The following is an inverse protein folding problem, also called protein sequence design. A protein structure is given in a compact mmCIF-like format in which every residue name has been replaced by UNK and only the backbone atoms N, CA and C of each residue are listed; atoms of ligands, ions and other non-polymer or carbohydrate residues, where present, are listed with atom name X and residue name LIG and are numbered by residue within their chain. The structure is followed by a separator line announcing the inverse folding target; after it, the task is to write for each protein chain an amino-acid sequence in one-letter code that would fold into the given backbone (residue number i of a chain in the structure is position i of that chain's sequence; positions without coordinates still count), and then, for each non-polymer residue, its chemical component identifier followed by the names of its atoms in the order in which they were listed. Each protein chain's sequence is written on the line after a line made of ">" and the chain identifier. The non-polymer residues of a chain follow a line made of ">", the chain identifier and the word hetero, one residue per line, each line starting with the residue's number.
data_IF_373598751645
#
_entry.id   IF_373598751645
#
_cell.length_a   1.000
_cell.length_b   1.000
_cell.length_c   1.000
_cell.angle_alpha   90.00
_cell.angle_beta   90.00
_cell.angle_gamma   90.00
#
_symmetry.space_group_name_H-M   'P 1'
#
loop_
_entity.id
_entity.type
_entity.pdbx_description
1 polymer ?
#
# COMPACT_ATOMS: atom_id res chain seq x y z
N UNK A 1 19.24 6.18 -38.55
CA UNK A 1 17.95 5.05 -38.17
C UNK A 1 18.89 4.56 -36.73
N UNK A 2 17.96 5.36 -35.64
CA UNK A 2 18.01 5.57 -34.39
C UNK A 2 17.53 4.46 -33.41
N UNK A 3 18.03 3.38 -33.10
CA UNK A 3 17.53 2.60 -32.13
C UNK A 3 17.33 2.85 -30.64
N UNK A 4 16.08 3.52 -30.28
CA UNK A 4 15.66 4.10 -29.34
C UNK A 4 15.50 3.14 -28.46
N UNK A 5 15.76 1.42 -28.04
CA UNK A 5 15.54 0.86 -26.72
C UNK A 5 16.35 1.53 -25.81
N UNK A 6 15.85 2.55 -25.03
CA UNK A 6 16.64 2.69 -23.97
C UNK A 6 15.90 1.71 -22.75
N UNK A 7 16.77 0.56 -22.84
CA UNK A 7 16.50 -0.08 -21.45
C UNK A 7 16.68 1.15 -20.00
N UNK A 8 15.20 0.94 -19.77
CA UNK A 8 15.19 2.20 -18.10
C UNK A 8 16.09 1.16 -17.26
N UNK A 9 17.21 1.55 -16.65
CA UNK A 9 17.74 0.55 -15.22
C UNK A 9 16.35 1.08 -14.25
N UNK A 10 16.17 -0.25 -13.81
CA UNK A 10 15.06 -0.24 -12.76
C UNK A 10 15.20 0.75 -11.63
N UNK A 11 14.81 1.80 -11.76
CA UNK A 11 15.81 2.62 -10.13
C UNK A 11 15.13 1.65 -8.73
N UNK A 12 16.60 2.19 -8.03
CA UNK A 12 16.74 1.25 -7.13
C UNK A 12 15.66 1.63 -5.99
N UNK A 13 15.09 0.90 -4.67
CA UNK A 13 14.39 0.80 -3.97
C UNK A 13 14.08 1.74 -3.15
N UNK A 14 15.23 2.24 -2.74
CA UNK A 14 15.15 3.13 -1.84
C UNK A 14 15.24 4.66 -2.54
N UNK A 15 15.17 4.76 -3.76
CA UNK A 15 14.80 6.06 -4.95
C UNK A 15 13.78 6.75 -5.11
N UNK A 16 12.57 5.60 -5.35
CA UNK A 16 11.50 5.81 -5.68
C UNK A 16 11.01 6.80 -5.03
N UNK A 17 10.73 8.04 -5.72
CA UNK A 17 9.57 9.35 -5.81
C UNK A 17 8.21 9.38 -5.87
N UNK A 18 7.73 9.77 -5.58
CA UNK A 18 6.14 9.65 -5.49
C UNK A 18 5.49 9.35 -6.56
N UNK A 19 6.33 10.17 -7.44
CA UNK A 19 5.87 10.16 -9.01
C UNK A 19 5.85 8.45 -9.67
N UNK A 20 7.25 7.96 -9.06
CA UNK A 20 7.50 6.74 -9.27
C UNK A 20 7.39 5.58 -9.24
N UNK A 21 6.55 5.59 -7.26
CA UNK A 21 5.80 4.63 -7.08
C UNK A 21 4.40 4.87 -7.36
N UNK A 22 3.38 6.02 -7.81
CA UNK A 22 2.57 6.48 -8.65
C UNK A 22 2.25 5.65 -9.47
N UNK A 23 3.27 5.58 -10.51
CA UNK A 23 3.43 4.88 -11.82
C UNK A 23 3.47 3.51 -11.69
N UNK A 24 4.19 2.89 -10.82
CA UNK A 24 4.13 1.19 -10.16
C UNK A 24 2.85 1.05 -9.82
N UNK A 25 1.93 2.26 -9.03
CA UNK A 25 0.57 1.30 -8.56
C UNK A 25 -0.27 1.77 -9.79
N UNK A 26 -0.13 2.25 -10.94
CA UNK A 26 -0.86 2.42 -12.24
C UNK A 26 -0.71 1.36 -13.18
N UNK A 27 0.33 0.95 -12.69
CA UNK A 27 0.75 -0.03 -13.60
C UNK A 27 0.15 -1.98 -12.95
N UNK A 28 0.21 -1.71 -11.66
CA UNK A 28 0.16 -2.99 -10.92
C UNK A 28 -1.40 -2.95 -11.59
N UNK A 29 -2.04 -1.68 -10.71
CA UNK A 29 -3.59 -1.95 -11.64
C UNK A 29 -4.72 -2.29 -12.62
N UNK A 30 -3.70 -1.68 -14.05
CA UNK A 30 -3.74 -2.46 -15.50
C UNK A 30 -3.62 -3.54 -15.51
N UNK A 31 -2.36 -4.00 -14.52
CA UNK A 31 -2.25 -5.82 -14.84
C UNK A 31 -3.70 -6.52 -14.36
N UNK A 32 -3.96 -5.70 -13.60
CA UNK A 32 -5.46 -6.49 -13.11
C UNK A 32 -6.55 -6.91 -14.07
N UNK A 33 -6.36 -5.57 -14.95
CA UNK A 33 -7.42 -5.94 -16.00
C UNK A 33 -7.34 -7.22 -16.64
N UNK A 34 -6.14 -7.80 -17.10
CA UNK A 34 -5.63 -8.91 -17.74
C UNK A 34 -5.96 -10.48 -17.07
N UNK A 35 -6.10 -10.29 -16.11
CA UNK A 35 -5.86 -11.55 -14.83
C UNK A 35 -7.23 -12.56 -15.63
N UNK A 36 -6.80 -14.10 -15.64
CA UNK A 36 -8.00 -14.70 -15.97
C UNK A 36 -9.47 -14.50 -15.26
N UNK A 37 -10.61 -14.91 -16.01
CA UNK A 37 -11.64 -14.77 -15.03
C UNK A 37 -11.80 -16.16 -14.23
N UNK A 38 -11.45 -16.64 -13.52
CA UNK A 38 -11.05 -17.59 -12.65
C UNK A 38 -11.53 -16.75 -11.51
N UNK A 39 -11.95 -17.71 -10.49
CA UNK A 39 -12.65 -17.41 -9.14
C UNK A 39 -11.63 -16.69 -8.25
N UNK A 40 -9.85 -17.43 -8.32
CA UNK A 40 -8.72 -16.58 -7.35
C UNK A 40 -8.35 -15.45 -8.80
N UNK A 41 -8.81 -15.01 -9.92
CA UNK A 41 -8.62 -13.93 -10.39
C UNK A 41 -9.62 -12.57 -10.58
N UNK A 42 -10.73 -13.24 -10.11
CA UNK A 42 -11.44 -12.07 -10.00
C UNK A 42 -11.42 -11.34 -8.12
N UNK A 43 -10.73 -12.76 -7.65
CA UNK A 43 -10.87 -12.47 -6.12
C UNK A 43 -8.90 -11.33 -5.99
N UNK A 44 -7.84 -11.77 -7.18
CA UNK A 44 -6.87 -10.78 -6.94
C UNK A 44 -7.30 -9.62 -7.46
N UNK A 45 -8.26 -9.72 -8.54
CA UNK A 45 -8.62 -8.21 -9.27
C UNK A 45 -9.58 -7.45 -8.23
N UNK A 46 -10.25 -7.81 -7.42
CA UNK A 46 -10.93 -6.90 -6.09
C UNK A 46 -10.19 -6.69 -5.16
N UNK A 47 -8.85 -7.25 -4.88
CA UNK A 47 -8.04 -6.71 -3.70
C UNK A 47 -6.95 -5.67 -4.31
N UNK A 48 -7.20 -5.35 -6.04
CA UNK A 48 -5.71 -4.53 -5.75
C UNK A 48 -6.22 -3.07 -4.96
N UNK A 49 -7.25 -2.33 -5.22
CA UNK A 49 -7.25 -1.15 -4.49
C UNK A 49 -7.19 -1.44 -3.02
N UNK A 50 -7.65 -2.26 -2.14
CA UNK A 50 -6.97 -2.73 -1.28
C UNK A 50 -5.16 -2.57 -0.65
N UNK A 51 -4.69 -3.40 -1.80
CA UNK A 51 -3.38 -3.61 -1.93
C UNK A 51 -2.89 -1.99 -1.80
N UNK A 52 -3.18 -1.50 -2.73
CA UNK A 52 -2.56 -0.03 -3.12
C UNK A 52 -2.90 1.17 -2.16
N UNK A 53 -4.04 0.95 -1.37
CA UNK A 53 -4.24 1.47 -0.09
C UNK A 53 -3.46 1.41 0.74
N UNK A 54 -3.23 0.38 1.19
CA UNK A 54 -2.62 -0.25 2.36
C UNK A 54 -1.23 0.14 2.17
N UNK A 55 -0.52 0.06 0.79
CA UNK A 55 0.52 0.15 0.91
C UNK A 55 1.04 1.93 0.66
N UNK A 56 0.14 2.63 -0.01
CA UNK A 56 -0.03 4.23 0.38
C UNK A 56 0.07 4.61 1.91
N UNK A 57 -0.61 3.96 2.61
CA UNK A 57 -0.71 4.80 4.51
C UNK A 57 0.53 4.44 4.75
N UNK A 58 1.14 2.91 4.51
CA UNK A 58 2.30 2.99 5.26
C UNK A 58 3.12 3.89 4.91
N UNK A 59 3.70 3.82 3.33
CA UNK A 59 4.60 4.98 2.73
C UNK A 59 3.99 6.37 3.64
N UNK A 60 3.29 6.92 4.04
CA UNK A 60 2.68 7.88 4.29
C UNK A 60 2.68 8.24 5.31
N UNK A 61 2.77 7.20 6.33
CA UNK A 61 3.00 6.80 8.03
C UNK A 61 4.46 7.68 8.60
N UNK A 62 5.59 6.99 7.56
CA UNK A 62 7.17 6.91 7.71
C UNK A 62 7.31 8.84 7.39
N UNK A 63 6.18 9.61 6.51
CA UNK A 63 6.24 10.90 6.58
C UNK A 63 5.77 11.82 7.21
N UNK A 64 4.88 11.22 8.35
CA UNK A 64 4.16 11.99 9.07
C UNK A 64 5.08 13.05 9.70
N UNK A 65 5.88 12.47 10.36
CA UNK A 65 7.20 13.43 11.33
C UNK A 65 7.47 14.91 11.11
N UNK A 66 7.12 14.83 9.45
CA UNK A 66 7.29 16.44 8.73
C UNK A 66 6.12 17.16 9.09
N UNK A 67 4.96 17.04 9.40
CA UNK A 67 4.01 17.58 9.38
C UNK A 67 3.48 18.31 10.73
N UNK A 68 2.78 19.32 11.41
CA UNK A 68 2.97 19.77 12.60
C UNK A 68 2.25 19.01 13.67
N UNK A 69 2.64 19.15 14.52
CA UNK A 69 2.06 18.34 15.95
C UNK A 69 0.66 17.50 15.58
N UNK A 70 -0.23 18.64 15.60
CA UNK A 70 -1.41 18.49 15.79
C UNK A 70 -1.88 17.94 14.49
N UNK A 71 -1.59 18.27 13.35
CA UNK A 71 -1.99 16.99 11.91
C UNK A 71 -1.20 15.90 12.10
N UNK A 72 -0.56 15.63 12.76
CA UNK A 72 0.43 14.15 13.04
C UNK A 72 -0.47 13.23 14.03
N UNK A 73 -1.51 13.98 14.37
CA UNK A 73 -1.98 13.24 15.71
C UNK A 73 -3.76 12.67 14.74
N UNK A 74 -4.49 14.03 14.40
CA UNK A 74 -4.94 13.81 13.22
C UNK A 74 -4.88 12.57 11.89
N UNK A 75 -3.65 12.91 11.33
CA UNK A 75 -3.18 11.69 10.44
C UNK A 75 -3.23 10.37 10.94
N UNK A 76 -2.43 10.12 12.18
CA UNK A 76 -2.45 8.63 12.50
C UNK A 76 -3.60 8.33 12.93
N UNK A 77 -5.62 9.22 13.49
CA UNK A 77 -6.32 8.47 13.75
C UNK A 77 -7.18 8.00 12.32
N UNK A 78 -6.52 9.61 11.48
CA UNK A 78 -7.07 8.57 9.63
C UNK A 78 -6.30 7.38 9.00
N UNK A 79 -5.03 6.89 9.41
CA UNK A 79 -4.87 5.94 8.93
C UNK A 79 -4.67 4.65 9.71
N UNK A 80 -5.01 4.94 10.85
CA UNK A 80 -5.86 3.54 11.83
C UNK A 80 -7.20 3.36 11.00
N UNK A 81 -8.17 4.50 10.86
CA UNK A 81 -9.46 3.97 10.09
C UNK A 81 -9.11 3.31 8.45
N UNK A 82 -8.58 3.97 7.54
CA UNK A 82 -8.07 3.65 6.34
C UNK A 82 -7.54 1.94 6.63
N UNK A 83 -6.57 1.59 7.40
CA UNK A 83 -5.82 0.33 7.62
C UNK A 83 -6.85 -0.61 8.23
N UNK A 84 -7.78 -0.59 8.92
CA UNK A 84 -8.69 -1.47 9.85
C UNK A 84 -9.62 -1.35 8.44
N UNK A 85 -10.31 -0.88 7.54
CA UNK A 85 -11.13 -0.77 6.51
C UNK A 85 -10.88 -1.31 5.34
N UNK A 86 -9.38 -1.55 5.32
CA UNK A 86 -9.18 -2.17 3.90
C UNK A 86 -8.38 -3.45 4.34
N UNK A 87 -7.63 -3.83 5.30
CA UNK A 87 -7.44 -4.71 6.11
C UNK A 87 -8.86 -5.69 5.81
N UNK A 88 -9.93 -5.26 6.22
CA UNK A 88 -11.23 -5.93 6.54
C UNK A 88 -12.29 -6.20 5.36
N UNK A 89 -11.61 -5.64 4.38
CA UNK A 89 -12.50 -5.91 3.13
C UNK A 89 -11.29 -6.87 2.71
N UNK A 90 -9.90 -7.07 2.88
CA UNK A 90 -8.94 -7.97 2.25
C UNK A 90 -9.72 -9.37 2.57
N UNK A 91 -9.73 -9.41 4.22
CA UNK A 91 -10.17 -10.20 5.28
C UNK A 91 -11.19 -11.29 4.66
N UNK A 92 -12.51 -10.16 4.59
CA UNK A 92 -13.87 -10.65 4.13
C UNK A 92 -13.64 -11.21 2.60
N UNK A 93 -12.92 -10.60 2.06
CA UNK A 93 -12.62 -11.36 0.50
C UNK A 93 -12.08 -12.70 0.48
N UNK A 94 -11.42 -12.91 0.97
CA UNK A 94 -10.14 -13.98 1.74
C UNK A 94 -10.96 -15.42 2.74
N UNK A 95 -12.30 -14.54 3.35
CA UNK A 95 -12.38 -15.28 4.42
C UNK A 95 -12.34 -17.57 4.33
N UNK A 96 -12.86 -18.02 2.94
CA UNK A 96 -12.81 -18.96 2.38
C UNK A 96 -11.69 -19.84 1.70
N UNK A 97 -10.91 -18.73 1.49
CA UNK A 97 -9.55 -18.84 0.84
C UNK A 97 -8.18 -18.96 1.63
N UNK A 98 -7.26 -18.79 1.16
CA UNK A 98 -5.91 -18.43 1.54
C UNK A 98 -5.45 -17.28 1.13
N UNK A 99 -5.56 -16.46 1.46
CA UNK A 99 -4.71 -15.01 1.11
C UNK A 99 -3.51 -15.21 0.57
N UNK A 100 -2.62 -14.75 -0.42
CA UNK A 100 -1.69 -14.78 -0.76
C UNK A 100 -1.03 -13.79 0.39
N UNK A 101 0.17 -14.84 0.59
CA UNK A 101 1.43 -14.27 1.54
C UNK A 101 2.19 -13.21 1.27
N UNK A 102 2.29 -12.42 0.29
CA UNK A 102 2.32 -11.00 -0.07
C UNK A 102 1.65 -9.50 0.63
N UNK A 103 -0.18 -10.04 0.58
CA UNK A 103 -0.88 -9.28 0.70
C UNK A 103 -1.02 -9.46 2.81
N UNK A 104 -0.73 -10.78 2.85
CA UNK A 104 -0.50 -10.97 4.74
C UNK A 104 0.43 -10.16 5.27
N UNK A 105 1.78 -9.80 4.24
CA UNK A 105 3.47 -9.30 5.12
C UNK A 105 2.66 -7.75 5.01
N UNK A 106 1.89 -7.13 3.48
CA UNK A 106 1.54 -6.16 3.65
C UNK A 106 0.75 -5.53 5.01
N UNK A 107 -0.14 -6.43 4.73
CA UNK A 107 -0.87 -6.08 6.56
C UNK A 107 -0.61 -6.02 7.46
N UNK A 108 0.65 -6.70 7.78
CA UNK A 108 1.60 -6.89 8.93
C UNK A 108 2.68 -5.50 9.12
N UNK A 109 2.92 -5.48 7.84
CA UNK A 109 4.00 -4.08 7.42
C UNK A 109 3.22 -2.87 8.22
N UNK A 110 1.58 -3.02 7.53
CA UNK A 110 0.75 -1.22 7.59
C UNK A 110 0.83 -1.25 9.11
N UNK A 111 0.27 -2.65 9.84
CA UNK A 111 -0.08 -2.36 10.77
C UNK A 111 1.09 -1.99 11.93
N UNK A 112 2.05 -2.75 11.71
CA UNK A 112 3.49 -2.18 12.28
C UNK A 112 3.69 -0.52 12.96
N UNK A 113 3.88 -0.23 11.36
CA UNK A 113 4.06 1.31 11.07
C UNK A 113 3.36 1.98 11.42
N UNK A 114 1.70 1.59 11.83
CA UNK A 114 0.50 2.33 11.97
C UNK A 114 1.01 2.48 13.74
N UNK A 115 1.11 0.95 14.49
CA UNK A 115 1.76 0.77 15.81
C UNK A 115 2.66 2.23 16.01
N UNK A 116 3.77 1.50 15.31
CA UNK A 116 4.91 2.62 15.77
C UNK A 116 4.81 4.45 15.23
N UNK A 117 3.67 4.69 14.39
CA UNK A 117 3.06 6.07 14.50
C UNK A 117 2.55 6.74 15.31
N UNK A 118 1.74 5.66 16.03
CA UNK A 118 0.81 5.85 17.34
C UNK A 118 2.03 6.24 18.55
N UNK A 119 2.89 5.24 18.61
CA UNK A 119 3.57 5.19 19.81
C UNK A 119 4.85 6.73 19.95
N UNK A 120 5.08 7.26 18.33
CA UNK A 120 6.04 8.20 18.61
C UNK A 120 4.83 9.40 18.78
N UNK A 121 4.00 9.31 18.25
CA UNK A 121 2.72 10.58 18.57
C UNK A 121 2.75 11.07 19.73
N UNK A 122 2.31 9.20 21.30
CA UNK A 122 1.94 9.62 21.94
C UNK A 122 3.22 9.89 23.33
N UNK A 123 4.68 9.52 22.75
CA UNK A 123 5.86 9.84 23.62
C UNK A 123 6.20 11.41 23.33
N UNK A 124 5.63 11.95 22.68
CA UNK A 124 5.42 13.75 22.75
C UNK A 124 4.92 14.62 23.05
N UNK A 125 3.01 13.53 23.61
CA UNK A 125 2.06 14.45 24.33
C UNK A 125 2.17 14.15 25.75
#
# INVERSE_FOLDING_TARGET
>A
MNDVSQEFEPLPSDQLTWAALLGKWVEFARSAVGLPATEEGELMKASVVDVIMLQAVWFALENLKDLPREEQALGVDRAGVLVAKHVGELERRYDNQDMPGLMVELIDDAEKSLHAAIARVKNFA
#
